data_IF_488292068787
#
_entry.id   IF_488292068787
#
_cell.length_a   1.000
_cell.length_b   1.000
_cell.length_c   1.000
_cell.angle_alpha   90.00
_cell.angle_beta   90.00
_cell.angle_gamma   90.00
#
_symmetry.space_group_name_H-M   'P 1'
#
loop_
_entity.id
_entity.type
_entity.pdbx_description
1 polymer ?
#
# COMPACT_ATOMS: atom_id res chain seq x y z
N UNK A 1 -7.99 21.19 21.02
CA UNK A 1 -7.02 21.66 20.38
C UNK A 1 -6.65 19.99 19.75
N UNK A 2 -6.25 19.36 19.21
CA UNK A 2 -6.14 17.81 18.61
C UNK A 2 -5.15 17.47 19.27
N UNK A 3 -4.82 16.48 19.27
CA UNK A 3 -4.08 15.54 19.82
C UNK A 3 -2.63 15.85 19.01
N UNK A 4 -1.54 15.70 19.48
CA UNK A 4 -0.64 15.46 18.47
C UNK A 4 -0.11 14.95 17.73
N UNK A 5 -0.70 13.31 17.84
CA UNK A 5 -0.27 11.95 16.97
C UNK A 5 -1.97 12.00 16.00
N UNK A 6 -2.82 13.33 16.02
CA UNK A 6 -3.71 13.52 15.04
C UNK A 6 -3.29 14.36 13.77
N UNK A 7 -1.99 15.83 14.39
CA UNK A 7 -1.26 16.24 13.05
C UNK A 7 -0.54 15.13 12.47
N UNK A 8 0.01 14.59 12.77
CA UNK A 8 1.31 13.54 12.45
C UNK A 8 0.73 12.58 11.62
N UNK A 9 -0.27 12.28 11.84
CA UNK A 9 -1.29 11.17 11.07
C UNK A 9 -2.34 11.89 9.84
N UNK A 10 -2.71 13.50 9.98
CA UNK A 10 -3.34 14.09 8.92
C UNK A 10 -1.99 14.36 7.71
N UNK A 11 -0.40 14.89 8.83
CA UNK A 11 0.31 15.57 7.72
C UNK A 11 1.21 14.13 6.77
N UNK A 12 0.94 13.04 7.14
CA UNK A 12 1.48 12.04 6.59
C UNK A 12 0.56 11.49 5.56
N UNK A 13 -0.59 11.25 5.86
CA UNK A 13 -1.74 11.29 4.90
C UNK A 13 -1.94 12.33 3.90
N UNK A 14 -1.59 13.50 3.98
CA UNK A 14 -1.45 14.35 2.99
C UNK A 14 -0.13 14.67 1.98
N UNK A 15 0.96 14.38 3.10
CA UNK A 15 1.90 13.87 1.72
C UNK A 15 1.75 12.75 1.06
N UNK A 16 0.93 11.49 1.73
CA UNK A 16 0.88 10.56 0.30
C UNK A 16 0.08 11.00 -0.67
N UNK A 17 -1.31 12.04 -0.59
CA UNK A 17 -1.96 12.39 -1.57
C UNK A 17 -1.14 13.47 -2.51
N UNK A 18 -0.30 14.52 -1.77
CA UNK A 18 0.48 15.36 -3.02
C UNK A 18 1.66 14.15 -3.66
N UNK A 19 2.12 12.96 -2.93
CA UNK A 19 3.49 12.19 -3.63
C UNK A 19 2.06 11.66 -4.50
N UNK A 20 1.10 11.22 -4.62
CA UNK A 20 0.14 10.55 -5.84
C UNK A 20 0.10 11.48 -7.07
N UNK A 21 0.00 12.57 -6.42
CA UNK A 21 -0.44 14.19 -7.23
C UNK A 21 0.65 13.94 -8.14
N UNK A 22 1.76 14.41 -7.56
CA UNK A 22 3.02 14.37 -8.29
C UNK A 22 3.12 13.42 -9.38
N UNK A 23 3.26 12.14 -8.63
CA UNK A 23 3.29 10.76 -9.91
C UNK A 23 1.95 10.86 -10.51
N UNK A 24 0.89 11.45 -10.65
CA UNK A 24 0.09 11.21 -11.65
C UNK A 24 0.38 12.42 -12.91
N UNK A 25 1.17 13.95 -12.65
CA UNK A 25 1.57 14.73 -13.49
C UNK A 25 2.59 14.36 -13.71
N UNK A 26 3.57 13.73 -13.70
CA UNK A 26 4.52 13.12 -13.92
C UNK A 26 4.31 12.28 -14.92
N UNK A 27 3.34 11.60 -14.76
CA UNK A 27 2.95 10.05 -16.05
C UNK A 27 2.59 10.93 -16.99
N UNK A 28 1.43 11.87 -17.16
CA UNK A 28 0.94 12.65 -18.05
C UNK A 28 2.06 13.55 -18.61
N UNK A 29 2.65 13.69 -18.16
CA UNK A 29 3.65 14.87 -19.05
C UNK A 29 4.87 13.53 -19.35
N UNK A 30 5.28 12.58 -18.56
CA UNK A 30 6.02 11.82 -19.56
C UNK A 30 5.53 10.94 -20.93
N UNK A 31 3.86 11.11 -20.71
CA UNK A 31 3.42 10.67 -22.10
C UNK A 31 3.25 11.78 -23.18
N UNK A 32 3.02 13.08 -22.89
CA UNK A 32 3.10 13.93 -23.43
C UNK A 32 4.38 14.58 -24.42
N UNK A 33 5.35 14.23 -23.58
CA UNK A 33 6.94 14.36 -23.87
C UNK A 33 6.98 13.03 -24.71
N UNK A 34 6.66 12.09 -25.01
CA UNK A 34 6.96 10.91 -25.24
C UNK A 34 6.43 11.10 -26.84
N UNK A 35 5.26 11.73 -27.03
CA UNK A 35 4.35 11.92 -28.37
C UNK A 35 4.99 13.03 -28.93
N UNK A 36 5.25 13.80 -28.45
CA UNK A 36 5.95 15.35 -28.83
C UNK A 36 7.60 14.25 -29.65
N UNK A 37 8.46 13.96 -28.67
CA UNK A 37 9.26 13.10 -29.38
C UNK A 37 8.91 12.50 -30.58
N UNK A 38 7.89 11.15 -30.98
CA UNK A 38 7.99 10.76 -32.17
C UNK A 38 7.61 11.62 -32.60
N UNK A 39 6.50 12.76 -32.74
CA UNK A 39 6.38 13.78 -34.34
C UNK A 39 7.67 14.17 -34.51
N UNK A 40 8.69 14.88 -33.15
CA UNK A 40 9.55 15.39 -34.14
C UNK A 40 10.60 14.38 -35.11
N UNK A 41 10.73 13.01 -34.29
CA UNK A 41 11.55 12.19 -36.05
C UNK A 41 10.70 12.09 -36.34
N UNK A 42 9.33 11.87 -36.70
CA UNK A 42 8.35 11.56 -37.82
C UNK A 42 8.55 12.76 -38.92
N UNK A 43 8.65 14.45 -38.38
CA UNK A 43 9.09 15.43 -39.14
C UNK A 43 10.55 15.58 -39.43
N UNK A 44 11.48 15.03 -38.88
CA UNK A 44 12.75 15.13 -39.09
C UNK A 44 13.18 13.97 -40.57
N UNK A 45 12.69 12.93 -40.43
CA UNK A 45 12.45 12.09 -41.34
C UNK A 45 11.87 11.84 -42.04
N UNK A 46 10.89 12.77 -42.24
CA UNK A 46 9.97 13.60 -43.64
C UNK A 46 10.60 14.73 -44.72
N UNK A 47 11.79 15.59 -43.87
CA UNK A 47 12.35 16.25 -44.52
C UNK A 47 11.58 17.78 -44.12
N UNK A 48 11.12 17.81 -42.82
CA UNK A 48 9.66 18.98 -43.02
C UNK A 48 10.93 19.84 -41.38
N UNK A 49 11.77 19.22 -41.06
CA UNK A 49 12.44 19.86 -40.46
C UNK A 49 13.24 20.90 -40.54
N UNK A 50 13.20 21.68 -41.63
CA UNK A 50 13.45 22.75 -42.48
C UNK A 50 12.03 24.02 -42.10
N UNK A 51 11.07 23.40 -41.79
CA UNK A 51 10.39 24.66 -42.28
C UNK A 51 9.85 25.11 -40.41
N UNK A 52 10.19 24.74 -39.58
CA UNK A 52 9.89 25.63 -38.45
C UNK A 52 11.00 26.51 -38.28
N UNK A 53 10.42 27.92 -38.81
CA UNK A 53 10.55 29.15 -37.97
C UNK A 53 11.76 29.79 -37.38
N UNK A 54 13.39 29.22 -38.04
CA UNK A 54 14.13 29.71 -37.30
C UNK A 54 15.07 29.54 -38.29
N UNK A 55 15.96 30.83 -39.07
CA UNK A 55 16.90 31.40 -39.81
C UNK A 55 18.31 30.50 -39.60
N UNK A 56 18.63 28.97 -39.13
CA UNK A 56 19.16 28.07 -39.10
C UNK A 56 19.80 27.93 -40.55
N UNK A 57 20.93 27.43 -41.33
CA UNK A 57 20.80 26.83 -42.45
C UNK A 57 21.24 25.38 -42.08
N UNK A 58 20.81 24.90 -43.00
CA UNK A 58 20.51 23.75 -43.63
C UNK A 58 21.25 22.70 -43.02
N UNK A 59 22.91 23.27 -43.06
CA UNK A 59 23.83 22.64 -42.28
C UNK A 59 24.28 22.49 -40.68
N UNK A 60 23.80 23.76 -40.34
CA UNK A 60 23.05 23.61 -38.57
C UNK A 60 22.15 22.71 -38.56
N UNK A 61 21.50 22.18 -38.74
CA UNK A 61 20.31 21.01 -38.82
C UNK A 61 20.67 19.95 -39.14
N UNK A 62 22.02 19.47 -39.50
CA UNK A 62 22.59 18.14 -39.93
C UNK A 62 23.27 18.40 -38.70
N UNK A 63 24.53 19.26 -38.42
CA UNK A 63 25.11 19.07 -37.39
C UNK A 63 24.46 19.59 -35.38
N UNK A 64 23.58 19.30 -35.65
CA UNK A 64 22.66 19.67 -34.15
C UNK A 64 22.56 18.32 -33.62
N UNK A 65 23.08 17.66 -32.57
CA UNK A 65 23.36 17.03 -31.55
C UNK A 65 21.83 16.48 -30.81
N UNK A 66 20.81 17.45 -31.13
CA UNK A 66 20.09 16.59 -31.01
C UNK A 66 18.74 16.77 -31.75
N UNK A 67 17.58 16.38 -31.88
CA UNK A 67 16.53 17.02 -32.96
C UNK A 67 15.55 18.20 -32.61
N UNK A 68 15.27 19.24 -33.50
CA UNK A 68 15.02 20.21 -33.06
C UNK A 68 13.66 20.19 -32.32
N UNK A 69 13.27 20.68 -30.99
CA UNK A 69 11.93 20.87 -30.26
C UNK A 69 12.00 19.74 -29.53
N UNK A 70 12.67 18.20 -29.29
CA UNK A 70 13.00 16.96 -29.04
C UNK A 70 14.14 16.73 -28.19
N UNK A 71 13.91 15.74 -27.68
CA UNK A 71 15.04 15.70 -26.58
C UNK A 71 15.74 13.99 -26.96
N UNK A 72 15.31 13.63 -28.42
CA UNK A 72 16.03 13.03 -29.10
C UNK A 72 17.69 13.21 -29.71
N UNK A 73 18.98 12.22 -29.05
CA UNK A 73 19.99 12.61 -29.92
C UNK A 73 20.31 12.10 -31.46
N UNK A 74 20.56 13.12 -32.08
CA UNK A 74 20.78 12.72 -33.51
C UNK A 74 21.79 11.48 -33.70
N UNK A 75 22.27 10.79 -33.05
CA UNK A 75 23.15 9.80 -33.18
C UNK A 75 22.49 8.35 -33.19
N UNK A 76 23.39 7.35 -34.09
CA UNK A 76 22.90 5.97 -34.29
C UNK A 76 22.05 5.38 -33.31
N UNK A 77 21.09 4.81 -33.17
CA UNK A 77 20.66 4.78 -32.05
C UNK A 77 19.56 5.42 -31.22
N UNK A 78 20.07 6.64 -31.57
CA UNK A 78 19.34 7.66 -30.21
C UNK A 78 18.34 7.99 -29.97
N UNK A 79 17.27 7.86 -31.23
CA UNK A 79 15.34 7.25 -31.25
C UNK A 79 15.28 5.95 -30.23
N UNK A 80 15.89 5.17 -30.18
CA UNK A 80 15.87 4.03 -29.96
C UNK A 80 15.94 4.57 -28.02
N UNK A 81 17.02 4.60 -28.23
CA UNK A 81 17.17 4.75 -26.27
C UNK A 81 16.85 6.23 -25.44
N UNK A 82 16.32 7.15 -26.61
CA UNK A 82 15.52 8.39 -26.12
C UNK A 82 13.53 7.77 -25.66
N UNK A 83 13.28 6.52 -26.81
CA UNK A 83 12.09 6.27 -26.20
C UNK A 83 12.26 5.32 -25.26
N UNK A 84 13.32 3.89 -25.11
CA UNK A 84 13.24 3.07 -24.05
C UNK A 84 13.39 3.95 -23.07
N UNK A 85 13.83 4.94 -22.39
CA UNK A 85 14.25 6.25 -21.32
C UNK A 85 12.67 6.74 -20.82
N UNK A 86 12.13 6.89 -22.02
CA UNK A 86 10.71 7.63 -21.53
C UNK A 86 10.17 6.39 -20.96
N UNK A 87 10.11 5.11 -21.90
CA UNK A 87 9.27 3.90 -21.34
C UNK A 87 9.85 3.30 -19.62
N UNK A 88 10.97 3.39 -19.67
CA UNK A 88 11.62 2.96 -18.40
C UNK A 88 10.73 3.94 -17.12
N UNK A 89 11.56 5.06 -17.38
CA UNK A 89 10.35 6.33 -16.30
C UNK A 89 9.08 6.00 -16.22
N UNK A 90 8.19 5.38 -17.20
CA UNK A 90 6.50 5.96 -17.31
C UNK A 90 6.35 4.57 -16.23
N UNK A 91 7.35 3.39 -16.60
CA UNK A 91 6.77 2.02 -15.86
C UNK A 91 7.87 2.35 -14.30
N UNK A 92 8.63 2.94 -14.19
CA UNK A 92 8.89 3.07 -12.76
C UNK A 92 7.86 4.35 -12.02
N UNK A 93 7.35 5.38 -12.65
CA UNK A 93 6.10 5.81 -12.28
C UNK A 93 5.46 5.21 -11.54
N UNK A 94 4.49 4.16 -12.65
CA UNK A 94 3.44 3.31 -12.40
C UNK A 94 4.15 2.38 -11.22
N UNK A 95 5.15 1.72 -10.90
CA UNK A 95 5.49 0.96 -10.17
C UNK A 95 5.39 2.07 -8.58
N UNK A 96 6.11 3.20 -8.68
CA UNK A 96 5.89 4.01 -7.66
C UNK A 96 4.22 4.25 -7.22
N UNK A 97 3.51 4.41 -8.41
CA UNK A 97 2.30 4.50 -7.47
C UNK A 97 1.51 3.11 -7.20
N UNK A 98 1.62 2.22 -7.41
CA UNK A 98 1.47 0.84 -6.77
C UNK A 98 1.80 0.66 -5.81
N UNK A 99 2.88 1.29 -5.27
CA UNK A 99 3.78 0.83 -4.21
C UNK A 99 2.86 1.84 -2.88
N UNK A 100 2.51 3.13 -3.60
CA UNK A 100 1.79 4.35 -2.53
C UNK A 100 0.17 3.96 -2.47
N UNK A 101 -0.41 3.00 -3.15
CA UNK A 101 -1.56 2.11 -2.91
C UNK A 101 -1.22 0.93 -2.34
N UNK A 102 0.16 0.63 -2.04
CA UNK A 102 -0.12 -0.76 -1.58
C UNK A 102 -0.50 -1.97 -2.28
N UNK A 103 -0.40 -2.28 -3.37
CA UNK A 103 -1.16 -3.24 -4.22
C UNK A 103 -0.31 -3.37 -4.63
N UNK A 104 0.40 -4.50 -5.21
CA UNK A 104 -0.04 -5.41 -4.90
C UNK A 104 0.67 -5.94 -3.84
N UNK A 105 0.74 -6.05 -2.12
CA UNK A 105 1.51 -5.87 -0.98
C UNK A 105 2.09 -7.19 -0.38
N UNK A 106 2.07 -8.18 -1.44
CA UNK A 106 2.87 -9.96 -1.18
C UNK A 106 3.95 -9.55 -2.45
N UNK A 107 4.06 -8.51 -3.65
CA UNK A 107 4.83 -8.73 -5.00
C UNK A 107 6.08 -7.58 -4.18
N UNK A 108 5.76 -6.35 -3.41
CA UNK A 108 6.30 -5.58 -3.01
C UNK A 108 7.47 -5.81 -1.75
N UNK A 109 6.75 -6.81 -0.88
CA UNK A 109 7.52 -7.12 0.11
C UNK A 109 8.65 -8.55 -0.30
N UNK A 110 8.15 -9.53 -1.59
CA UNK A 110 9.56 -10.53 -1.83
C UNK A 110 9.88 -10.18 -2.96
N UNK A 111 9.93 -9.15 -3.79
CA UNK A 111 10.52 -8.73 -4.62
C UNK A 111 11.21 -7.17 -4.36
N UNK A 112 10.99 -6.59 -4.03
CA UNK A 112 10.82 -5.03 -3.94
C UNK A 112 11.10 -4.55 -2.57
N UNK A 113 11.44 -5.13 -1.04
CA UNK A 113 11.27 -5.29 0.30
C UNK A 113 11.53 -3.42 0.73
N UNK A 114 12.24 -2.75 -0.12
CA UNK A 114 12.93 -1.48 0.16
C UNK A 114 11.41 -0.42 -0.14
N UNK A 115 10.15 -1.22 -0.98
CA UNK A 115 8.93 -0.53 -0.88
C UNK A 115 8.04 -0.71 -0.35
N UNK A 116 8.47 -1.97 0.04
CA UNK A 116 7.24 -3.04 1.54
C UNK A 116 6.77 -2.56 2.04
N UNK A 117 5.93 -3.07 3.28
CA UNK A 117 5.45 -2.73 4.36
C UNK A 117 6.53 -1.94 5.19
N UNK A 118 7.37 -3.15 5.84
CA UNK A 118 8.49 -2.54 6.84
C UNK A 118 9.44 -1.81 6.62
N UNK A 119 9.25 -0.67 5.47
CA UNK A 119 10.30 0.14 5.30
C UNK A 119 9.68 1.67 5.34
N UNK A 120 10.37 2.88 5.81
CA UNK A 120 10.04 4.03 5.64
C UNK A 120 9.99 4.47 5.05
N UNK A 121 9.33 6.07 4.76
CA UNK A 121 9.17 6.59 4.05
C UNK A 121 10.38 7.64 2.89
N UNK A 122 11.52 7.54 3.47
CA UNK A 122 12.76 7.66 2.97
C UNK A 122 13.29 6.74 1.42
N UNK A 123 13.18 5.89 1.54
CA UNK A 123 13.65 5.25 0.25
C UNK A 123 12.92 5.50 -0.74
N UNK A 124 11.35 5.90 -0.63
CA UNK A 124 10.13 6.18 -1.70
C UNK A 124 10.50 7.56 -2.32
N UNK A 125 11.05 8.63 -1.48
CA UNK A 125 11.47 9.33 -1.27
C UNK A 125 12.79 9.92 -2.32
N UNK A 126 13.89 9.08 -1.94
CA UNK A 126 14.46 8.90 -2.77
C UNK A 126 14.51 8.64 -4.22
N UNK A 127 14.05 7.57 -4.18
CA UNK A 127 13.35 6.86 -5.86
C UNK A 127 12.96 8.35 -6.73
N UNK A 128 11.58 9.12 -5.50
CA UNK A 128 11.05 9.72 -6.63
C UNK A 128 11.71 11.11 -7.08
N UNK A 129 12.99 11.73 -5.81
CA UNK A 129 13.81 12.63 -6.23
C UNK A 129 14.78 12.11 -6.86
N UNK A 130 14.83 10.74 -7.33
CA UNK A 130 15.95 10.62 -8.46
C UNK A 130 15.22 10.51 -10.08
N UNK A 131 14.07 10.16 -9.92
CA UNK A 131 13.21 10.29 -11.08
C UNK A 131 12.97 11.10 -11.10
N UNK A 132 12.62 12.85 -10.37
CA UNK A 132 12.24 14.15 -10.74
C UNK A 132 14.19 14.46 -11.14
N UNK A 133 14.79 14.44 -10.73
CA UNK A 133 16.02 14.97 -10.71
C UNK A 133 16.58 14.12 -12.42
N UNK A 134 16.41 13.15 -12.98
CA UNK A 134 16.55 12.46 -14.10
C UNK A 134 15.24 13.56 -15.16
N UNK A 135 14.68 13.62 -15.02
CA UNK A 135 13.16 14.21 -15.95
C UNK A 135 13.97 15.82 -16.19
N UNK A 136 14.72 16.66 -14.88
CA UNK A 136 14.82 17.46 -14.95
C UNK A 136 16.32 17.90 -15.55
N UNK A 137 16.99 16.70 -15.48
CA UNK A 137 18.20 16.55 -16.66
C UNK A 137 18.68 16.76 -18.33
N UNK A 138 17.16 16.34 -18.56
CA UNK A 138 17.04 16.93 -20.04
C UNK A 138 16.02 17.57 -20.07
N UNK A 139 16.29 18.71 -21.49
CA UNK A 139 15.66 19.95 -21.54
C UNK A 139 14.23 19.12 -22.19
N UNK A 140 13.13 19.94 -21.25
CA UNK A 140 11.43 19.70 -21.38
C UNK A 140 10.80 20.77 -21.31
N UNK A 141 9.67 20.25 -22.09
CA UNK A 141 8.43 21.50 -21.94
C UNK A 141 7.77 21.86 -20.46
N UNK A 142 7.41 22.91 -20.29
CA UNK A 142 6.63 23.92 -18.96
C UNK A 142 6.45 23.21 -18.08
N UNK A 143 5.47 22.44 -18.84
CA UNK A 143 4.62 21.34 -17.96
C UNK A 143 5.25 20.14 -17.19
N UNK A 144 6.19 19.73 -18.28
CA UNK A 144 6.89 18.92 -17.13
C UNK A 144 7.92 18.92 -16.70
N UNK A 145 8.25 20.25 -16.62
CA UNK A 145 9.05 21.00 -15.83
C UNK A 145 8.95 20.88 -14.41
N UNK A 146 7.66 21.44 -14.28
CA UNK A 146 6.91 22.33 -12.93
C UNK A 146 6.16 20.65 -12.76
N UNK A 147 6.07 19.93 -13.03
CA UNK A 147 5.73 18.25 -12.61
C UNK A 147 6.88 17.71 -12.00
N UNK A 148 7.66 17.93 -13.04
CA UNK A 148 9.19 17.25 -12.10
C UNK A 148 9.93 17.83 -10.70
N UNK A 149 9.81 19.35 -10.84
CA UNK A 149 10.25 20.18 -9.79
C UNK A 149 9.40 19.67 -8.61
N UNK A 150 8.22 19.86 -9.41
CA UNK A 150 6.97 19.40 -7.76
C UNK A 150 7.22 17.72 -7.13
N UNK A 151 7.52 16.78 -8.06
CA UNK A 151 7.86 16.02 -7.74
C UNK A 151 9.35 15.65 -6.77
N UNK A 152 9.94 16.33 -7.64
CA UNK A 152 11.61 16.26 -6.76
C UNK A 152 11.42 16.93 -5.34
N UNK A 153 11.11 17.92 -5.13
CA UNK A 153 10.41 18.58 -3.73
C UNK A 153 9.24 18.02 -3.03
N UNK A 154 8.60 17.04 -3.45
CA UNK A 154 7.79 15.46 -2.46
C UNK A 154 8.59 14.72 -2.55
N UNK A 155 9.66 14.37 -3.16
CA UNK A 155 10.49 13.52 -2.69
C UNK A 155 11.57 13.80 -1.51
N UNK A 156 12.29 14.98 -1.93
CA UNK A 156 13.06 15.72 -0.21
C UNK A 156 11.74 15.53 0.83
N UNK A 157 10.86 16.01 1.01
CA UNK A 157 9.87 15.93 1.74
C UNK A 157 9.45 14.61 2.58
N UNK A 158 9.45 13.93 1.60
CA UNK A 158 9.26 12.20 1.98
C UNK A 158 10.87 11.57 2.54
N UNK A 159 11.99 12.31 2.31
CA UNK A 159 13.08 11.96 2.63
C UNK A 159 13.24 12.02 4.04
N UNK A 160 12.88 13.73 4.10
CA UNK A 160 12.70 13.95 5.44
C UNK A 160 11.68 13.91 6.73
N UNK A 161 10.64 12.74 6.07
CA UNK A 161 9.44 12.35 6.92
C UNK A 161 10.21 11.06 7.18
N UNK A 162 10.89 10.17 6.41
CA UNK A 162 11.46 9.14 5.99
C UNK A 162 12.49 8.67 7.70
N UNK A 163 13.74 10.42 7.17
CA UNK A 163 14.66 10.34 8.52
C UNK A 163 13.83 10.78 9.76
N UNK A 164 12.91 11.80 10.14
CA UNK A 164 11.98 11.63 11.16
C UNK A 164 11.31 10.43 12.35
N UNK A 165 10.89 9.85 11.08
CA UNK A 165 10.02 8.80 11.35
C UNK A 165 10.42 7.30 11.40
N UNK A 166 11.18 6.90 10.67
CA UNK A 166 11.68 5.57 10.20
C UNK A 166 11.09 4.74 9.69
N UNK A 167 11.16 3.62 10.40
CA UNK A 167 10.31 2.44 10.04
C UNK A 167 8.67 2.56 10.29
N UNK A 168 8.43 3.31 11.96
CA UNK A 168 7.07 4.00 11.99
C UNK A 168 6.30 4.39 11.12
N UNK A 169 6.80 5.12 9.93
CA UNK A 169 5.93 6.23 9.18
C UNK A 169 5.09 5.42 8.55
N UNK A 170 5.21 4.15 7.88
CA UNK A 170 4.47 3.20 7.30
C UNK A 170 3.05 3.19 8.17
N UNK A 171 3.63 2.54 9.19
CA UNK A 171 2.87 1.94 10.28
C UNK A 171 1.78 3.09 11.16
N UNK A 172 2.15 4.32 11.08
CA UNK A 172 1.18 5.86 11.61
C UNK A 172 0.50 6.55 10.57
N UNK A 173 0.50 5.91 8.88
CA UNK A 173 0.06 6.18 8.03
C UNK A 173 -1.39 5.09 7.67
N UNK A 174 -1.24 4.16 8.85
CA UNK A 174 -2.17 2.83 8.43
C UNK A 174 -3.69 3.63 9.47
N UNK A 175 -4.73 3.38 8.41
CA UNK A 175 -6.18 3.63 9.42
C UNK A 175 -6.82 2.26 9.73
N UNK A 176 -5.90 1.46 9.02
CA UNK A 176 -5.93 0.15 9.78
C UNK A 176 -5.85 -0.22 11.27
N UNK A 177 -4.50 0.27 11.01
CA UNK A 177 -3.98 0.15 12.79
C UNK A 177 -5.03 0.66 14.09
N UNK A 178 -5.75 1.92 13.77
CA UNK A 178 -6.50 1.88 14.56
C UNK A 178 -7.01 0.94 15.07
N UNK A 179 -7.91 0.25 13.97
CA UNK A 179 -8.73 -1.14 14.04
C UNK A 179 -8.22 -2.43 15.13
N UNK A 180 -6.67 -2.02 14.68
CA UNK A 180 -5.82 -3.66 15.67
C UNK A 180 -5.49 -2.87 16.73
N UNK A 181 -5.38 -1.63 16.85
CA UNK A 181 -5.43 -1.24 18.66
C UNK A 181 -6.77 -1.60 19.03
N UNK A 182 -7.67 -1.17 18.54
CA UNK A 182 -8.76 -1.19 19.18
C UNK A 182 -10.02 -2.55 19.52
N UNK A 183 -9.33 -3.81 18.61
CA UNK A 183 -9.10 -5.12 19.17
C UNK A 183 -8.08 -5.41 20.10
N UNK A 184 -7.16 -4.76 20.61
CA UNK A 184 -6.39 -4.96 21.28
C UNK A 184 -6.39 -4.06 22.87
N UNK A 185 -7.57 -3.22 22.57
CA UNK A 185 -7.93 -2.58 23.86
C UNK A 185 -9.48 -3.39 24.49
N UNK A 186 -10.35 -3.65 23.89
CA UNK A 186 -10.89 -4.56 24.10
C UNK A 186 -10.71 -6.08 24.52
N UNK A 187 -10.76 -6.50 25.98
CA UNK A 187 -10.10 -7.33 26.56
C UNK A 187 -10.73 -9.04 25.70
N UNK A 188 -10.46 -9.54 25.03
CA UNK A 188 -10.49 -10.30 24.01
C UNK A 188 -10.39 -11.62 24.57
N UNK A 189 -10.34 -11.93 25.59
CA UNK A 189 -10.04 -12.94 27.02
C UNK A 189 -11.40 -12.92 27.81
N UNK A 190 -12.01 -12.96 27.37
CA UNK A 190 -13.96 -13.37 28.65
C UNK A 190 -13.93 -14.39 27.56
N UNK A 191 -13.49 -15.51 28.02
CA UNK A 191 -13.57 -17.06 28.10
C UNK A 191 -14.84 -17.74 27.14
N UNK A 192 -14.10 -18.09 25.91
CA UNK A 192 -14.67 -18.92 25.14
C UNK A 192 -15.63 -18.28 24.28
N UNK A 193 -15.94 -17.15 23.37
CA UNK A 193 -16.56 -16.29 22.73
C UNK A 193 -16.11 -15.73 21.18
N UNK A 194 -15.69 -16.28 20.22
CA UNK A 194 -14.89 -15.95 19.52
C UNK A 194 -16.39 -15.02 18.36
N UNK A 195 -15.80 -13.43 18.55
CA UNK A 195 -16.51 -12.97 17.80
C UNK A 195 -16.03 -11.60 17.11
N UNK A 196 -15.52 -12.64 15.76
CA UNK A 196 -15.41 -12.07 14.54
C UNK A 196 -16.59 -11.19 14.12
N UNK A 197 -16.69 -10.34 13.80
CA UNK A 197 -17.29 -9.56 12.67
C UNK A 197 -18.10 -10.19 11.72
N UNK A 198 -19.45 -10.91 11.60
CA UNK A 198 -19.58 -11.78 10.85
C UNK A 198 -20.27 -10.71 9.98
N UNK A 199 -19.59 -10.32 8.69
CA UNK A 199 -20.37 -9.90 7.53
C UNK A 199 -20.40 -11.01 6.74
N UNK A 200 -19.72 -12.50 6.75
CA UNK A 200 -19.64 -13.62 5.74
C UNK A 200 -20.06 -14.90 6.38
N UNK A 201 -20.98 -14.79 7.49
CA UNK A 201 -21.42 -16.13 8.16
C UNK A 201 -23.13 -17.51 7.58
N UNK A 202 -22.71 -17.68 7.33
CA UNK A 202 -24.05 -18.20 7.15
C UNK A 202 -24.48 -19.48 8.62
N UNK A 203 -25.53 -19.33 9.70
CA UNK A 203 -25.32 -20.13 10.83
C UNK A 203 -25.22 -21.38 10.94
N UNK A 204 -24.64 -21.49 11.92
CA UNK A 204 -23.87 -22.93 12.15
C UNK A 204 -24.97 -24.59 12.30
N UNK A 205 -26.03 -24.39 11.72
CA UNK A 205 -27.22 -24.37 12.48
C UNK A 205 -27.19 -26.15 10.90
N UNK A 206 -27.01 -25.74 10.11
CA UNK A 206 -26.98 -26.24 8.62
C UNK A 206 -26.05 -27.51 8.29
N UNK A 207 -24.72 -27.40 9.25
CA UNK A 207 -23.82 -28.37 9.23
C UNK A 207 -23.42 -29.74 9.39
N UNK A 208 -25.00 -30.09 10.57
CA UNK A 208 -24.59 -30.95 11.46
C UNK A 208 -25.75 -32.25 10.75
N UNK A 209 -26.40 -31.91 9.26
CA UNK A 209 -27.39 -32.45 8.83
C UNK A 209 -27.08 -33.47 7.37
N UNK A 210 -25.79 -32.86 7.25
CA UNK A 210 -25.07 -33.44 5.56
C UNK A 210 -23.61 -34.20 5.51
N UNK A 211 -23.14 -34.48 6.80
CA UNK A 211 -22.26 -35.49 7.08
C UNK A 211 -22.47 -36.83 6.91
N UNK A 212 -22.49 -37.51 5.85
CA UNK A 212 -22.31 -39.05 5.25
C UNK A 212 -20.84 -38.97 5.71
N UNK A 213 -20.31 -40.19 6.13
CA UNK A 213 -19.05 -40.55 6.01
C UNK A 213 -17.92 -40.45 5.26
N UNK A 214 -16.74 -40.01 5.88
CA UNK A 214 -15.34 -40.43 5.14
C UNK A 214 -14.54 -39.47 6.48
N UNK A 215 -13.62 -40.38 7.11
CA UNK A 215 -12.51 -40.35 7.32
C UNK A 215 -11.69 -39.33 7.96
N UNK A 216 -11.07 -39.47 9.54
CA UNK A 216 -10.49 -38.75 10.03
C UNK A 216 -9.06 -38.51 10.00
N UNK A 217 -8.71 -37.29 10.03
CA UNK A 217 -7.26 -36.81 10.46
C UNK A 217 -7.18 -36.57 12.16
N UNK A 218 -6.16 -37.26 12.35
CA UNK A 218 -5.68 -37.09 14.08
C UNK A 218 -5.15 -35.41 14.42
N UNK A 219 -6.20 -34.93 14.93
CA UNK A 219 -5.51 -33.49 16.14
C UNK A 219 -6.10 -33.44 16.81
N UNK A 220 -5.74 -33.51 18.41
CA UNK A 220 -6.58 -33.21 19.92
C UNK A 220 -6.80 -32.34 19.82
N UNK A 221 -8.92 -32.57 19.46
CA UNK A 221 -9.38 -31.11 19.49
C UNK A 221 -9.71 -31.93 21.24
N UNK A 222 -9.47 -31.28 22.26
CA UNK A 222 -9.69 -30.70 23.53
C UNK A 222 -11.24 -30.92 23.53
N UNK A 223 -12.22 -31.26 23.76
CA UNK A 223 -13.31 -30.98 23.88
C UNK A 223 -13.37 -30.68 25.29
N UNK A 224 -13.70 -29.36 25.40
CA UNK A 224 -13.68 -28.49 26.62
C UNK A 224 -14.53 -28.81 27.47
N UNK A 225 -14.38 -29.48 28.97
CA UNK A 225 -15.14 -30.24 30.04
C UNK A 225 -16.19 -29.13 30.94
N UNK A 226 -16.37 -28.06 29.93
CA UNK A 226 -17.64 -27.23 30.20
C UNK A 226 -17.36 -26.97 32.39
N UNK A 227 -18.54 -26.45 32.49
CA UNK A 227 -18.95 -26.13 33.81
C UNK A 227 -19.23 -27.35 34.73
N UNK A 228 -19.59 -28.47 34.43
CA UNK A 228 -20.00 -29.90 35.00
C UNK A 228 -19.04 -30.39 36.03
N UNK A 229 -19.27 -31.52 36.87
CA UNK A 229 -18.72 -32.43 37.43
C UNK A 229 -17.12 -32.98 36.67
N UNK A 230 -17.06 -32.96 35.67
CA UNK A 230 -15.77 -33.33 35.01
C UNK A 230 -14.85 -31.70 34.81
N UNK A 231 -15.56 -31.09 35.08
CA UNK A 231 -14.62 -29.62 34.91
C UNK A 231 -14.34 -29.39 36.04
N UNK A 232 -15.05 -29.22 37.34
CA UNK A 232 -14.07 -28.96 38.45
C UNK A 232 -13.41 -30.35 38.82
N UNK A 233 -13.68 -31.17 38.72
CA UNK A 233 -12.58 -32.59 39.06
C UNK A 233 -11.34 -32.16 37.86
N UNK A 234 -11.47 -32.01 36.66
CA UNK A 234 -10.03 -31.54 36.05
C UNK A 234 -9.49 -30.18 36.19
N UNK A 235 -10.35 -29.47 37.41
CA UNK A 235 -9.66 -28.44 37.69
C UNK A 235 -9.12 -28.32 38.96
N UNK A 236 -9.54 -28.93 39.17
CA UNK A 236 -8.83 -29.77 40.85
C UNK A 236 -7.52 -30.69 40.87
N UNK A 237 -7.81 -31.13 40.07
CA UNK A 237 -5.96 -32.38 39.87
C UNK A 237 -5.15 -30.80 39.12
N UNK A 238 -5.73 -29.91 38.78
CA UNK A 238 -4.63 -29.10 38.41
C UNK A 238 -4.41 -27.83 39.68
N UNK A 239 -4.94 -27.92 40.45
CA UNK A 239 -5.04 -27.25 41.98
C UNK A 239 -5.95 -25.78 41.64
N UNK A 240 -6.55 -25.83 40.63
CA UNK A 240 -7.44 -24.22 40.54
C UNK A 240 -8.80 -24.84 41.93
N UNK A 241 -9.26 -23.73 42.45
CA UNK A 241 -10.67 -24.40 42.80
C UNK A 241 -11.27 -23.14 42.13
N UNK A 242 -12.82 -23.52 41.75
CA UNK A 242 -13.64 -23.41 40.83
C UNK A 242 -14.47 -22.70 42.16
N UNK A 243 -14.95 -21.18 42.07
CA UNK A 243 -16.22 -21.19 42.95
C UNK A 243 -17.44 -20.66 41.92
N UNK A 244 -17.96 -21.04 42.25
CA UNK A 244 -19.44 -20.82 41.66
C UNK A 244 -19.62 -19.57 41.52
N UNK A 245 -19.98 -18.63 40.26
CA UNK A 245 -20.44 -17.24 40.43
C UNK A 245 -21.64 -17.14 41.04
N UNK A 246 -21.32 -15.58 42.18
CA UNK A 246 -22.99 -15.59 42.72
C UNK A 246 -24.20 -15.18 41.82
N UNK A 247 -25.10 -16.10 42.42
CA UNK A 247 -26.18 -16.10 41.62
C UNK A 247 -26.84 -14.65 41.78
N UNK A 248 -26.89 -13.83 40.96
CA UNK A 248 -27.61 -12.28 41.20
C UNK A 248 -28.64 -12.21 40.72
N UNK A 249 -29.24 -13.68 40.06
CA UNK A 249 -31.07 -13.03 40.03
C UNK A 249 -32.21 -13.85 41.24
N UNK A 250 -32.58 -13.59 41.50
CA UNK A 250 -33.78 -14.11 42.12
C UNK A 250 -34.29 -15.48 41.46
N UNK A 251 -34.22 -16.73 42.18
CA UNK A 251 -34.95 -17.96 41.57
C UNK A 251 -35.96 -17.98 41.31
N UNK A 252 -36.39 -17.71 40.00
CA UNK A 252 -37.55 -17.79 39.56
C UNK A 252 -38.40 -19.31 39.33
N UNK A 253 -38.00 -20.17 39.52
CA UNK A 253 -38.13 -21.28 39.32
C UNK A 253 -38.29 -22.29 40.61
N UNK A 254 -39.30 -23.26 41.26
CA UNK A 254 -39.85 -23.73 42.51
C UNK A 254 -38.79 -24.67 42.29
N UNK A 255 -37.80 -25.37 43.52
CA UNK A 255 -37.50 -26.86 43.59
C UNK A 255 -38.24 -27.91 43.30
N UNK A 256 -38.72 -28.44 42.18
CA UNK A 256 -39.41 -29.99 42.07
C UNK A 256 -38.90 -30.53 43.07
N UNK A 257 -40.19 -31.43 43.94
CA UNK A 257 -40.16 -31.53 45.45
C UNK A 257 -40.06 -33.35 44.37
N UNK A 258 -39.38 -33.99 44.81
CA UNK A 258 -39.34 -36.01 44.63
C UNK A 258 -40.72 -36.19 44.65
N UNK A 259 -41.12 -37.20 43.54
CA UNK A 259 -42.25 -37.84 43.91
C UNK A 259 -41.81 -39.24 45.13
N UNK A 260 -43.12 -39.42 46.34
CA UNK A 260 -42.94 -40.73 46.37
C UNK A 260 -43.08 -41.69 45.88
N UNK A 261 -42.67 -42.90 45.91
CA UNK A 261 -42.47 -44.14 45.10
C UNK A 261 -43.95 -44.49 45.17
#
# INVERSE_FOLDING_TARGET
MLPPRAYTFIGLNGLRILSVIGLLLVFSSSIFTLVRDVQAVDRFQGGKAATVTTNTTAEDILHADYIIGSTVPNQPAGVFWAVVNRLLIIFQVIVLLLSEFGWPSAFFNRFFPILGKDFGLGPLGIVQCLLGAAILSHHVDEFSLVSAFFLFSIGCLNILAGLIFHDSAKAKRSVTSWRDHAKSALPTHVAGVDIRPVASAAPSFVSSVFKGDAEKPQGEAKIGYGFGVQGERAAGLKGYLISKPIESLPRYAPKRSPSPA
#
